data_IF_267768548623
#
_entry.id   IF_267768548623
#
_cell.length_a   1.000
_cell.length_b   1.000
_cell.length_c   1.000
_cell.angle_alpha   90.00
_cell.angle_beta   90.00
_cell.angle_gamma   90.00
#
_symmetry.space_group_name_H-M   'P 1'
#
loop_
_entity.id
_entity.type
_entity.pdbx_description
1 polymer ?
#
# COMPACT_ATOMS: atom_id res chain seq x y z
N UNK A 1 1.27 -19.10 30.60
CA UNK A 1 1.19 -18.92 29.00
C UNK A 1 0.05 -18.15 28.43
N UNK A 2 -0.05 -17.46 27.26
CA UNK A 2 -1.23 -16.52 27.05
C UNK A 2 -1.76 -17.11 25.96
N UNK A 3 -2.66 -17.90 25.96
CA UNK A 3 -3.84 -18.31 25.01
C UNK A 3 -3.90 -17.13 24.38
N UNK A 4 -3.20 -17.28 23.02
CA UNK A 4 -3.60 -16.41 22.14
C UNK A 4 -4.57 -17.23 21.32
N UNK A 5 -5.57 -17.26 20.89
CA UNK A 5 -6.60 -18.05 20.54
C UNK A 5 -6.13 -17.67 19.24
N UNK A 6 -6.84 -18.95 18.05
CA UNK A 6 -6.43 -18.57 16.81
C UNK A 6 -6.65 -17.08 15.88
N UNK A 7 -5.24 -16.27 15.40
CA UNK A 7 -5.64 -14.74 15.31
C UNK A 7 -7.06 -14.16 14.43
N UNK A 8 -7.95 -13.44 14.56
CA UNK A 8 -9.02 -12.92 14.16
C UNK A 8 -8.88 -13.07 12.29
N UNK A 9 -9.26 -14.19 11.98
CA UNK A 9 -9.67 -14.18 10.07
C UNK A 9 -9.97 -13.30 10.12
N UNK A 10 -8.68 -12.69 9.43
CA UNK A 10 -8.94 -11.05 8.76
C UNK A 10 -9.91 -11.13 7.55
N UNK A 11 -10.95 -10.25 8.46
CA UNK A 11 -12.15 -10.52 6.79
C UNK A 11 -12.26 -9.29 5.95
N UNK A 12 -12.35 -9.83 4.72
CA UNK A 12 -12.65 -9.05 3.50
C UNK A 12 -13.05 -7.63 3.51
N UNK A 13 -14.02 -7.19 4.64
CA UNK A 13 -14.49 -5.79 4.74
C UNK A 13 -13.38 -5.15 5.15
N UNK A 14 -12.51 -5.52 6.51
CA UNK A 14 -11.58 -4.89 7.29
C UNK A 14 -10.42 -4.52 6.67
N UNK A 15 -10.27 -5.66 5.54
CA UNK A 15 -8.84 -5.18 4.57
C UNK A 15 -9.44 -4.58 3.42
N UNK A 16 -10.70 -4.27 2.69
CA UNK A 16 -11.03 -3.71 1.96
C UNK A 16 -11.42 -2.19 2.55
N UNK A 17 -11.62 -1.42 3.37
CA UNK A 17 -11.35 -0.53 4.35
C UNK A 17 -10.14 0.41 4.13
N UNK A 18 -9.22 -0.63 4.88
CA UNK A 18 -7.87 -0.38 5.38
C UNK A 18 -7.26 0.15 3.90
N UNK A 19 -7.57 -0.98 2.81
CA UNK A 19 -6.77 -0.44 1.43
C UNK A 19 -7.71 0.77 0.45
N UNK A 20 -8.62 0.37 0.81
CA UNK A 20 -9.17 2.26 0.77
C UNK A 20 -8.77 3.12 1.15
N UNK A 21 -8.72 3.22 2.28
CA UNK A 21 -7.66 4.38 3.38
C UNK A 21 -6.38 4.80 2.70
N UNK A 22 -5.68 3.76 2.56
CA UNK A 22 -4.76 3.84 1.92
C UNK A 22 -3.82 4.79 0.50
N UNK A 23 -5.25 3.80 -0.29
CA UNK A 23 -5.04 3.91 -1.72
C UNK A 23 -5.71 5.89 -1.60
N UNK A 24 -6.74 6.03 -0.66
CA UNK A 24 -7.78 7.71 -0.90
C UNK A 24 -5.98 8.30 -0.76
N UNK A 25 -5.38 8.10 0.49
CA UNK A 25 -4.16 8.73 0.80
C UNK A 25 -3.07 8.95 0.08
N UNK A 26 -2.88 8.01 -0.64
CA UNK A 26 -1.62 8.18 -2.05
C UNK A 26 -2.45 8.98 -3.26
N UNK A 27 -3.86 8.61 -3.56
CA UNK A 27 -4.42 9.34 -4.42
C UNK A 27 -4.70 11.30 -3.74
N UNK A 28 -4.55 11.48 -2.51
CA UNK A 28 -4.85 12.46 -1.91
C UNK A 28 -3.14 13.46 -2.29
N UNK A 29 -2.08 12.73 -1.85
CA UNK A 29 -0.89 13.32 -2.16
C UNK A 29 -0.44 13.04 -3.46
N UNK A 30 -1.06 12.64 -5.05
CA UNK A 30 -0.78 12.95 -5.92
C UNK A 30 -1.01 14.17 -6.72
N UNK A 31 -2.66 14.50 -6.32
CA UNK A 31 -3.15 15.28 -6.52
C UNK A 31 -2.33 16.90 -5.79
N UNK A 32 -1.87 16.74 -4.79
CA UNK A 32 -1.50 17.48 -3.65
C UNK A 32 0.07 18.56 -4.17
N UNK A 33 0.40 17.22 -4.96
CA UNK A 33 1.87 17.83 -5.29
C UNK A 33 1.94 17.78 -6.43
N UNK A 34 1.05 17.89 -7.80
CA UNK A 34 1.04 18.80 -8.79
C UNK A 34 1.69 18.41 -10.11
N UNK A 35 2.62 16.85 -9.72
CA UNK A 35 3.28 16.44 -10.41
C UNK A 35 3.08 15.33 -11.47
N UNK A 36 2.06 15.83 -12.33
CA UNK A 36 1.77 14.63 -13.20
C UNK A 36 2.81 14.26 -14.27
N UNK A 37 3.57 13.28 -14.81
CA UNK A 37 4.90 13.07 -15.24
C UNK A 37 3.32 13.05 -17.19
N UNK A 38 3.70 13.77 -18.13
CA UNK A 38 3.34 13.85 -19.27
C UNK A 38 3.34 12.47 -19.93
N UNK A 39 4.16 11.74 -19.31
CA UNK A 39 4.18 10.15 -20.09
C UNK A 39 4.78 8.87 -19.00
N UNK A 40 4.22 7.59 -18.92
CA UNK A 40 4.18 7.28 -18.34
C UNK A 40 5.20 6.63 -17.20
N UNK A 41 5.02 6.56 -15.96
CA UNK A 41 5.99 6.89 -14.97
C UNK A 41 4.73 6.14 -13.40
N UNK A 42 5.57 6.35 -12.49
CA UNK A 42 4.99 6.22 -11.09
C UNK A 42 4.08 7.50 -10.55
N UNK A 43 3.16 8.00 -10.38
CA UNK A 43 2.14 8.96 -9.66
C UNK A 43 2.77 8.78 -8.19
N UNK A 44 2.86 7.88 -7.68
CA UNK A 44 2.74 7.55 -6.05
C UNK A 44 3.22 5.74 -6.48
N UNK A 45 4.41 5.44 -5.19
CA UNK A 45 4.30 4.12 -4.57
C UNK A 45 4.49 3.94 -3.06
N UNK A 46 4.21 2.58 -2.36
CA UNK A 46 4.13 2.17 -1.33
C UNK A 46 4.64 0.45 -1.52
N UNK A 47 5.77 0.94 -0.81
CA UNK A 47 6.05 -0.84 -0.83
C UNK A 47 5.54 -1.36 0.72
N UNK A 48 6.13 -2.29 0.50
CA UNK A 48 5.50 -3.06 2.07
C UNK A 48 6.85 -4.55 1.68
N UNK A 49 7.60 -4.28 2.55
CA UNK A 49 9.00 -5.63 2.73
C UNK A 49 8.84 -6.27 3.73
N UNK A 50 7.85 -7.10 3.82
CA UNK A 50 7.51 -7.71 4.82
C UNK A 50 8.27 -9.10 5.26
N UNK A 51 8.35 -10.17 6.23
CA UNK A 51 8.72 -11.05 6.15
C UNK A 51 8.36 -12.55 5.71
N UNK A 52 9.04 -12.55 3.77
CA UNK A 52 8.88 -14.06 3.50
C UNK A 52 7.68 -13.21 2.02
N UNK A 53 7.51 -12.01 2.24
CA UNK A 53 7.05 -11.14 1.10
C UNK A 53 7.41 -9.87 0.72
N UNK A 54 7.08 -9.39 -0.76
CA UNK A 54 7.43 -8.24 -1.31
C UNK A 54 6.52 -7.90 -2.33
N UNK A 55 5.61 -7.05 -1.95
CA UNK A 55 4.46 -6.00 -2.23
C UNK A 55 4.54 -4.60 -2.19
N UNK A 56 4.39 -4.53 -4.03
CA UNK A 56 4.28 -2.51 -3.88
C UNK A 56 2.76 -2.28 -4.23
N UNK A 57 2.66 -1.09 -4.07
CA UNK A 57 1.30 -0.54 -4.36
C UNK A 57 1.78 0.59 -5.00
N UNK A 58 0.75 1.26 -6.38
CA UNK A 58 2.10 1.81 -6.96
C UNK A 58 0.61 2.41 -8.28
N UNK A 59 0.62 4.09 -8.45
CA UNK A 59 -0.46 4.77 -9.23
C UNK A 59 0.61 4.92 -10.04
N UNK A 60 0.27 4.42 -11.53
CA UNK A 60 0.85 4.62 -12.81
C UNK A 60 0.22 6.00 -13.29
N UNK A 61 1.04 6.88 -14.08
CA UNK A 61 1.18 7.68 -15.33
C UNK A 61 0.39 7.69 -15.89
N UNK A 62 -0.12 8.14 -17.23
CA UNK A 62 -0.61 8.12 -18.51
C UNK A 62 -2.18 7.63 -18.60
N UNK A 63 -2.63 7.41 -18.95
CA UNK A 63 -4.11 7.52 -19.76
C UNK A 63 -4.71 6.86 -18.86
N UNK A 64 -5.50 5.85 -18.03
CA UNK A 64 -6.63 6.05 -16.81
C UNK A 64 -6.02 6.07 -15.35
N UNK A 65 -4.73 6.27 -15.29
CA UNK A 65 -3.84 6.45 -14.02
C UNK A 65 -4.66 5.19 -13.40
N UNK A 66 -4.16 3.72 -13.29
CA UNK A 66 -4.54 2.90 -12.40
C UNK A 66 -3.67 2.72 -11.23
N UNK A 67 -3.96 2.15 -10.54
CA UNK A 67 -3.66 1.40 -9.31
C UNK A 67 -3.49 0.17 -9.29
N UNK A 68 -2.50 -0.29 -9.25
CA UNK A 68 -1.82 -1.83 -9.26
C UNK A 68 -1.47 -2.40 -7.88
N UNK A 69 -1.30 -3.36 -7.46
CA UNK A 69 -0.43 -4.24 -6.84
C UNK A 69 0.31 -4.71 -7.24
N UNK A 70 0.98 -5.15 -7.51
CA UNK A 70 2.63 -6.01 -7.72
C UNK A 70 2.99 -6.51 -6.40
N UNK A 71 2.99 -7.71 -6.44
CA UNK A 71 3.57 -9.03 -5.48
C UNK A 71 4.43 -9.72 -6.16
N UNK A 72 5.90 -8.95 -5.38
CA UNK A 72 6.66 -9.61 -6.61
C UNK A 72 7.60 -10.93 -5.99
N UNK A 73 7.59 -11.34 -4.33
CA UNK A 73 7.63 -12.73 -3.52
C UNK A 73 6.32 -12.75 -2.72
N UNK A 74 6.39 -14.16 -2.61
CA UNK A 74 7.14 -15.51 -2.88
C UNK A 74 6.87 -15.50 -4.49
N UNK A 75 5.54 -15.08 -5.21
CA UNK A 75 5.38 -14.73 -6.74
C UNK A 75 4.59 -14.43 -7.30
N UNK A 76 5.38 -13.41 -8.57
CA UNK A 76 5.17 -12.34 -9.15
C UNK A 76 3.37 -12.32 -9.56
N UNK A 77 2.74 -11.09 -9.03
CA UNK A 77 1.81 -11.34 -8.92
C UNK A 77 1.03 -9.75 -9.54
N UNK A 78 0.23 -9.69 -10.65
CA UNK A 78 -0.43 -8.10 -10.63
C UNK A 78 -1.50 -7.65 -10.77
N UNK A 79 -2.09 -7.11 -9.91
CA UNK A 79 -3.70 -6.76 -9.44
C UNK A 79 -4.37 -6.07 -9.86
N UNK A 80 -5.03 -4.99 -10.63
CA UNK A 80 -5.81 -3.79 -10.19
C UNK A 80 -6.94 -3.45 -9.28
N UNK A 81 -6.44 -2.33 -8.37
CA UNK A 81 -6.95 -1.68 -7.56
C UNK A 81 -8.26 -1.26 -7.60
N UNK A 82 -7.83 -0.52 -9.07
CA UNK A 82 -8.80 1.07 -9.51
C UNK A 82 -8.01 1.91 -10.14
N UNK A 83 -8.40 2.78 -10.09
CA UNK A 83 -7.49 3.78 -10.72
C UNK A 83 -7.82 5.68 -10.14
N UNK A 84 -7.65 6.26 -10.42
CA UNK A 84 -7.22 7.84 -9.82
C UNK A 84 -7.98 8.32 -11.00
N UNK A 85 -9.59 8.99 -10.67
CA UNK A 85 -10.07 10.09 -12.06
C UNK A 85 -9.57 11.20 -12.16
N UNK A 86 -9.83 11.73 -13.06
CA UNK A 86 -9.34 13.21 -13.61
C UNK A 86 -9.77 14.32 -12.53
N UNK A 87 -10.65 14.30 -11.83
CA UNK A 87 -10.97 15.54 -10.34
C UNK A 87 -10.26 14.39 -8.82
N UNK A 88 -8.62 13.99 -9.07
CA UNK A 88 -8.20 13.56 -8.44
C UNK A 88 -8.66 12.44 -7.34
N UNK A 89 -10.25 11.47 -7.40
CA UNK A 89 -10.32 11.11 -6.79
C UNK A 89 -10.41 9.53 -7.08
N UNK A 90 -10.18 8.22 -5.59
CA UNK A 90 -9.58 6.74 -6.37
C UNK A 90 -11.21 6.99 -6.44
N UNK A 91 -10.85 5.37 -7.80
CA UNK A 91 -11.94 4.61 -7.99
C UNK A 91 -11.83 3.46 -7.74
N UNK A 92 -11.98 2.98 -6.51
CA UNK A 92 -11.55 1.15 -6.05
C UNK A 92 -12.38 0.40 -7.05
N UNK A 93 -11.29 -0.69 -7.44
CA UNK A 93 -11.92 -1.74 -7.57
C UNK A 93 -12.45 -3.07 -6.36
N UNK A 94 -13.36 -3.20 -5.68
CA UNK A 94 -14.00 -4.19 -4.73
C UNK A 94 -13.14 -5.49 -5.56
N UNK A 95 -13.49 -5.47 -6.48
CA UNK A 95 -13.14 -7.25 -7.29
C UNK A 95 -11.63 -7.24 -7.20
N UNK A 96 -10.86 -6.38 -7.41
CA UNK A 96 -9.29 -6.23 -7.63
C UNK A 96 -9.11 -6.54 -6.16
N UNK A 97 -9.56 -5.53 -5.41
CA UNK A 97 -8.86 -6.07 -3.75
C UNK A 97 -9.70 -7.25 -2.84
N UNK A 98 -10.34 -7.72 -3.68
CA UNK A 98 -10.95 -8.99 -3.46
C UNK A 98 -9.84 -10.23 -3.79
N UNK A 99 -9.75 -9.93 -5.31
CA UNK A 99 -8.46 -10.89 -5.61
C UNK A 99 -7.51 -10.82 -4.72
N UNK A 100 -7.12 -9.27 -4.50
CA UNK A 100 -5.44 -9.50 -4.11
C UNK A 100 -5.60 -10.07 -2.67
N UNK A 101 -6.89 -9.97 -1.66
CA UNK A 101 -6.99 -10.58 -0.59
C UNK A 101 -7.06 -11.96 -0.43
N UNK A 102 -7.80 -12.53 -1.70
CA UNK A 102 -7.79 -14.11 -1.48
C UNK A 102 -5.99 -14.62 -2.23
N UNK A 103 -5.71 -13.74 -2.94
CA UNK A 103 -4.07 -13.93 -3.56
C UNK A 103 -3.47 -14.07 -2.28
N UNK A 104 -3.24 -13.24 -1.30
CA UNK A 104 -2.32 -13.18 -0.02
C UNK A 104 -2.84 -14.09 0.98
N UNK A 105 -3.98 -14.20 0.96
CA UNK A 105 -4.49 -15.55 1.77
C UNK A 105 -4.37 -16.74 1.11
N UNK A 106 -3.94 -17.45 0.19
CA UNK A 106 -3.63 -18.48 -0.74
C UNK A 106 -2.59 -18.32 -0.31
N UNK A 107 -1.38 -17.65 -0.48
CA UNK A 107 0.17 -17.75 -0.34
C UNK A 107 0.27 -17.58 1.00
N UNK A 108 -0.65 -17.53 1.77
CA UNK A 108 -0.03 -17.84 3.19
C UNK A 108 0.45 -16.02 3.98
N UNK A 109 0.38 -14.95 3.70
CA UNK A 109 0.94 -14.04 4.09
C UNK A 109 0.22 -12.69 4.59
N UNK A 110 -1.13 -12.90 3.82
CA UNK A 110 -2.29 -12.27 4.26
C UNK A 110 -2.36 -11.34 5.80
N UNK A 111 -2.01 -12.30 6.97
CA UNK A 111 -2.15 -11.32 8.59
C UNK A 111 -0.39 -10.47 8.39
N UNK A 112 0.17 -11.26 8.26
CA UNK A 112 1.60 -10.15 7.80
C UNK A 112 1.30 -9.09 7.12
N UNK A 113 0.90 -8.97 5.83
CA UNK A 113 0.45 -8.12 4.93
C UNK A 113 -0.37 -6.46 5.83
N UNK A 114 -1.87 -7.19 6.06
CA UNK A 114 -2.71 -6.87 7.16
C UNK A 114 -2.06 -5.84 7.88
N UNK A 115 -0.83 -6.40 8.48
CA UNK A 115 -0.26 -6.18 10.33
C UNK A 115 0.81 -4.94 9.34
N UNK A 116 1.03 -5.15 7.99
CA UNK A 116 2.29 -3.57 7.66
C UNK A 116 1.11 -2.62 7.00
N UNK A 117 0.57 -2.95 6.47
CA UNK A 117 -0.91 -1.80 6.06
C UNK A 117 -1.29 -0.58 7.15
N UNK A 118 -1.74 -1.66 8.41
CA UNK A 118 -2.15 -1.13 9.49
C UNK A 118 -1.08 0.23 10.59
N UNK A 119 0.08 -0.01 10.32
CA UNK A 119 1.58 0.38 10.71
C UNK A 119 1.49 1.41 9.65
N UNK A 120 1.27 0.85 8.21
CA UNK A 120 1.55 2.21 7.57
C UNK A 120 0.65 3.28 7.44
N UNK A 121 -1.12 2.80 7.17
CA UNK A 121 -2.03 3.83 7.93
C UNK A 121 -1.70 4.71 9.30
N UNK A 122 -1.33 3.78 10.20
CA UNK A 122 -0.95 4.37 11.53
C UNK A 122 0.18 6.30 10.91
N UNK A 123 1.22 5.11 10.55
CA UNK A 123 2.60 6.79 10.03
C UNK A 123 1.96 7.47 9.26
N UNK A 124 1.13 7.28 8.24
CA UNK A 124 0.85 8.36 7.20
C UNK A 124 -0.39 9.21 7.88
N UNK A 125 -0.70 8.90 9.23
CA UNK A 125 -1.96 9.47 9.61
C UNK A 125 -1.32 10.91 10.27
N UNK A 126 0.12 10.08 11.37
CA UNK A 126 1.23 11.15 12.32
C UNK A 126 1.90 12.04 11.72
N UNK A 127 2.36 12.04 10.54
CA UNK A 127 3.25 12.60 9.25
C UNK A 127 2.52 14.03 8.76
N UNK A 128 1.06 14.05 9.03
CA UNK A 128 -0.18 14.78 9.00
C UNK A 128 0.18 15.92 10.29
N UNK A 129 0.29 15.55 11.10
CA UNK A 129 0.59 16.70 12.30
C UNK A 129 1.93 17.58 11.19
N UNK A 130 1.93 18.86 11.10
CA UNK A 130 3.07 19.43 10.76
C UNK A 130 3.85 19.60 11.87
N UNK A 131 3.85 19.63 13.23
CA UNK A 131 4.68 19.97 14.06
C UNK A 131 6.10 18.70 14.42
N UNK A 132 5.74 17.53 13.02
CA UNK A 132 6.76 16.22 13.22
C UNK A 132 7.54 16.85 11.92
N UNK A 133 7.61 17.83 11.71
CA UNK A 133 8.09 18.11 10.45
C UNK A 133 10.24 18.10 10.52
N UNK A 134 10.41 18.21 11.49
CA UNK A 134 11.99 17.84 11.58
C UNK A 134 12.26 17.00 11.45
N UNK A 135 12.85 16.41 10.02
CA UNK A 135 14.10 14.98 9.93
C UNK A 135 13.55 13.96 9.82
N UNK A 136 12.88 13.77 8.65
CA UNK A 136 12.72 12.18 8.07
C UNK A 136 12.95 11.90 6.68
N UNK A 137 13.34 11.36 6.40
CA UNK A 137 14.13 10.96 4.85
C UNK A 137 13.58 10.19 3.78
N UNK A 138 12.31 10.90 3.10
CA UNK A 138 11.53 10.86 1.73
C UNK A 138 12.07 10.89 0.51
N UNK A 139 13.40 10.59 0.51
CA UNK A 139 14.31 10.44 -0.69
C UNK A 139 15.13 9.56 -0.72
N UNK A 140 15.21 8.22 -1.80
CA UNK A 140 15.98 6.78 -2.11
C UNK A 140 16.13 6.19 -0.93
N UNK A 141 15.21 4.87 -0.72
CA UNK A 141 16.62 3.72 -0.79
C UNK A 141 15.46 2.90 0.29
N UNK A 142 15.15 1.90 0.03
CA UNK A 142 14.57 0.75 1.04
C UNK A 142 14.27 0.89 1.98
N UNK A 143 12.94 0.78 2.58
CA UNK A 143 12.52 0.19 4.41
C UNK A 143 13.54 -0.96 4.72
N UNK A 144 14.58 -0.65 5.11
CA UNK A 144 14.88 -1.99 5.72
C UNK A 144 15.00 -1.93 7.30
N UNK A 145 14.16 -2.62 7.79
CA UNK A 145 13.87 -3.06 9.16
C UNK A 145 14.48 -3.74 10.06
N UNK A 146 15.49 -4.25 9.25
CA UNK A 146 17.27 -5.25 9.91
C UNK A 146 18.04 -4.61 9.74
N UNK A 147 18.67 -3.22 10.06
CA UNK A 147 19.16 -2.90 10.12
C UNK A 147 20.99 -3.09 11.26
N UNK A 148 21.65 -4.37 10.87
CA UNK A 148 22.99 -4.35 11.30
C UNK A 148 23.78 -3.54 10.96
N UNK A 149 24.20 -2.85 11.88
CA UNK A 149 25.29 -2.01 11.57
C UNK A 149 26.50 -2.96 11.71
N UNK A 150 27.46 -3.19 10.59
CA UNK A 150 28.96 -3.43 10.19
C UNK A 150 29.59 -2.28 9.49
#
# INVERSE_FOLDING_TARGET
MRDTGPPAVEDFAGFLDRMSGLLGMMGRAIVEDHRFPVTGGELASQSFLGEGYECRLACLGGGARPFWAFVEKPWRHRICLGRLDKDGKVRISSHGLRQLHDFLAEIEILGRFFRDLERALTYLAKDRNPQDREGHPWHDGAFDPGGRLQ
#
